data_IF_236194863207
#
_entry.id   IF_236194863207
#
_cell.length_a   1.000
_cell.length_b   1.000
_cell.length_c   1.000
_cell.angle_alpha   90.00
_cell.angle_beta   90.00
_cell.angle_gamma   90.00
#
_symmetry.space_group_name_H-M   'P 1'
#
loop_
_entity.id
_entity.type
_entity.pdbx_description
1 polymer ?
#
# COMPACT_ATOMS: atom_id res chain seq x y z
N UNK A 1 -18.44 13.09 24.08
CA UNK A 1 -17.16 13.61 24.99
C UNK A 1 -16.56 12.00 24.69
N UNK A 2 -15.37 11.87 25.09
CA UNK A 2 -15.11 11.06 24.76
C UNK A 2 -14.16 11.01 24.74
N UNK A 3 -13.30 10.02 25.02
CA UNK A 3 -13.01 10.55 25.55
C UNK A 3 -11.38 9.84 25.73
N UNK A 4 -11.52 8.55 24.59
CA UNK A 4 -10.28 7.89 24.64
C UNK A 4 -8.82 8.62 24.16
N UNK A 5 -8.94 10.02 23.64
CA UNK A 5 -8.15 10.56 23.41
C UNK A 5 -7.39 11.19 24.56
N UNK A 6 -8.60 11.38 25.95
CA UNK A 6 -7.71 12.01 26.92
C UNK A 6 -6.87 11.53 27.56
N UNK A 7 -6.86 9.71 27.40
CA UNK A 7 -6.13 8.72 28.20
C UNK A 7 -4.77 8.59 27.65
N UNK A 8 -4.40 9.55 25.97
CA UNK A 8 -3.67 9.02 25.58
C UNK A 8 -2.08 9.98 26.37
N UNK A 9 -0.94 8.93 26.50
CA UNK A 9 0.19 9.54 27.36
C UNK A 9 1.26 9.75 26.26
N UNK A 10 1.42 9.40 25.30
CA UNK A 10 2.51 9.57 24.32
C UNK A 10 1.77 9.16 23.20
N UNK A 11 2.67 9.54 21.79
CA UNK A 11 2.26 9.38 20.25
C UNK A 11 1.34 7.79 20.43
N UNK A 12 2.38 6.81 20.74
CA UNK A 12 2.00 5.53 20.53
C UNK A 12 0.72 4.99 20.90
N UNK A 13 0.44 5.81 21.92
CA UNK A 13 -0.98 5.20 22.43
C UNK A 13 -2.28 5.41 20.99
N UNK A 14 -1.92 6.51 19.83
CA UNK A 14 -2.64 6.58 18.84
C UNK A 14 -1.64 6.38 17.88
N UNK A 15 -1.00 5.44 17.77
CA UNK A 15 -0.11 4.71 15.92
C UNK A 15 -1.24 3.73 15.62
N UNK A 16 -2.23 3.38 16.27
CA UNK A 16 -3.05 2.60 15.60
C UNK A 16 -4.10 3.37 14.13
N UNK A 17 -3.82 4.55 14.98
CA UNK A 17 -3.98 5.82 13.55
C UNK A 17 -3.75 6.48 12.81
N UNK A 18 -2.30 6.18 12.46
CA UNK A 18 -1.56 6.86 11.83
C UNK A 18 -1.22 6.02 10.74
N UNK A 19 -0.72 6.19 9.64
CA UNK A 19 0.38 5.86 8.81
C UNK A 19 1.65 5.51 9.14
N UNK A 20 2.14 4.16 8.18
CA UNK A 20 3.46 3.61 8.37
C UNK A 20 4.35 5.07 8.44
N UNK A 21 4.44 5.75 7.03
CA UNK A 21 5.07 6.93 7.60
C UNK A 21 5.20 7.93 8.71
N UNK A 22 3.95 8.63 8.89
CA UNK A 22 3.96 8.93 10.17
C UNK A 22 4.60 8.39 11.68
N UNK A 23 4.54 6.80 11.70
CA UNK A 23 5.20 6.31 12.20
C UNK A 23 6.38 6.47 12.63
N UNK A 24 7.07 6.22 11.53
CA UNK A 24 8.48 6.59 11.17
C UNK A 24 9.01 7.98 11.20
N UNK A 25 8.30 8.88 10.92
CA UNK A 25 8.64 9.92 11.52
C UNK A 25 8.87 10.54 12.89
N UNK A 26 7.52 9.44 13.17
CA UNK A 26 7.91 10.67 14.74
C UNK A 26 9.11 9.69 15.44
N UNK A 27 9.29 8.13 15.12
CA UNK A 27 10.54 7.58 15.72
C UNK A 27 11.26 8.09 15.95
N UNK A 28 11.89 9.20 14.70
CA UNK A 28 12.69 9.36 14.22
C UNK A 28 12.90 11.05 14.88
N UNK A 29 12.03 11.45 15.45
CA UNK A 29 11.96 12.67 16.28
C UNK A 29 11.92 12.53 17.71
N UNK A 30 11.76 11.18 18.27
CA UNK A 30 11.86 10.30 19.59
C UNK A 30 12.63 11.85 20.89
N UNK A 31 13.78 12.13 20.33
CA UNK A 31 14.48 12.90 20.92
C UNK A 31 13.75 14.26 21.31
N UNK A 32 13.09 14.64 20.79
CA UNK A 32 11.81 15.83 21.16
C UNK A 32 10.94 15.69 22.16
N UNK A 33 10.40 17.05 23.29
CA UNK A 33 9.71 16.44 24.14
C UNK A 33 8.64 15.74 23.69
N UNK A 34 8.25 14.99 24.69
CA UNK A 34 6.75 13.80 24.38
C UNK A 34 5.40 14.40 24.00
N UNK A 35 5.18 15.45 24.37
CA UNK A 35 4.27 16.37 24.13
C UNK A 35 4.18 16.67 23.20
N UNK A 36 4.82 17.26 22.56
CA UNK A 36 5.11 17.81 21.22
C UNK A 36 4.59 16.53 19.87
N UNK A 37 5.66 15.49 20.45
CA UNK A 37 5.08 14.57 19.57
C UNK A 37 3.61 13.83 19.45
N UNK A 38 3.25 13.77 20.76
CA UNK A 38 1.48 13.56 20.91
C UNK A 38 0.77 14.35 20.43
N UNK A 39 0.77 15.70 20.25
CA UNK A 39 0.11 16.61 19.60
C UNK A 39 0.26 16.70 18.11
N UNK A 40 1.12 16.40 17.30
CA UNK A 40 1.21 16.06 16.28
C UNK A 40 1.06 14.86 15.88
N UNK A 41 0.67 13.82 16.51
CA UNK A 41 0.02 12.17 16.25
C UNK A 41 -1.61 12.36 16.24
N UNK A 42 -1.57 13.38 17.46
CA UNK A 42 -3.42 13.24 17.35
C UNK A 42 -3.33 14.03 16.38
N UNK A 43 -3.07 15.13 16.19
CA UNK A 43 -3.27 15.78 14.64
C UNK A 43 -3.21 15.20 12.97
N UNK A 44 -2.41 14.49 13.53
CA UNK A 44 -2.26 13.83 11.99
C UNK A 44 -3.54 12.84 11.92
N UNK A 45 -3.98 11.95 13.22
CA UNK A 45 -5.19 10.99 13.36
C UNK A 45 -6.12 11.31 13.08
N UNK A 46 -6.82 13.12 14.08
CA UNK A 46 -7.85 13.22 12.78
C UNK A 46 -7.80 13.90 11.85
N UNK A 47 -6.38 14.18 11.01
CA UNK A 47 -6.63 14.59 9.52
C UNK A 47 -7.01 12.95 9.15
N UNK A 48 -6.58 12.16 8.99
CA UNK A 48 -6.66 10.86 8.52
C UNK A 48 -7.92 10.53 8.28
N UNK A 49 -8.44 10.29 9.81
CA UNK A 49 -9.89 10.13 9.92
C UNK A 49 -10.54 10.72 8.94
N UNK A 50 -10.72 12.02 9.19
CA UNK A 50 -11.28 13.05 7.76
C UNK A 50 -10.74 12.89 6.23
N UNK A 51 -9.75 12.32 5.87
CA UNK A 51 -9.05 12.60 4.68
C UNK A 51 -9.67 10.95 4.42
N UNK A 52 -9.97 9.77 5.06
CA UNK A 52 -10.14 8.61 4.58
C UNK A 52 -11.75 7.94 4.33
N UNK A 53 -12.72 9.04 5.44
CA UNK A 53 -13.96 9.20 5.16
C UNK A 53 -14.48 9.41 3.48
N UNK A 54 -14.11 10.29 2.83
CA UNK A 54 -14.50 10.44 1.86
C UNK A 54 -14.34 9.22 0.77
N UNK A 55 -13.39 7.84 0.90
CA UNK A 55 -13.13 7.49 -0.13
C UNK A 55 -13.72 5.70 0.56
N UNK A 56 -14.39 6.01 1.50
CA UNK A 56 -14.96 4.63 2.03
C UNK A 56 -16.17 4.10 0.82
N UNK A 57 -16.68 4.76 0.16
CA UNK A 57 -17.40 4.09 -1.60
C UNK A 57 -16.89 4.00 -2.17
N UNK A 58 -15.24 4.02 -1.95
CA UNK A 58 -14.48 3.78 -3.42
C UNK A 58 -13.68 1.93 -3.24
N UNK A 59 -14.74 1.20 -4.11
CA UNK A 59 -14.80 -0.32 -3.99
C UNK A 59 -12.69 -0.50 -4.25
N UNK A 60 -12.82 -1.54 -3.59
CA UNK A 60 -11.52 -2.00 -4.36
C UNK A 60 -11.36 -2.11 -5.77
N UNK A 61 -10.04 -2.10 -6.25
CA UNK A 61 -9.75 -2.59 -7.46
C UNK A 61 -9.96 -4.22 -8.18
N UNK A 62 -10.77 -4.23 -9.07
CA UNK A 62 -11.12 -6.00 -9.77
C UNK A 62 -10.00 -6.47 -9.37
N UNK A 63 -10.13 -7.88 -8.94
CA UNK A 63 -8.91 -8.87 -8.93
C UNK A 63 -7.93 -8.66 -7.79
N UNK A 64 -7.97 -7.19 -7.20
CA UNK A 64 -7.10 -6.92 -5.90
C UNK A 64 -6.92 -8.02 -4.62
N UNK A 65 -6.08 -8.67 -4.69
CA UNK A 65 -5.92 -9.26 -3.44
C UNK A 65 -5.30 -8.45 -2.36
N UNK A 66 -4.89 -7.72 -2.13
CA UNK A 66 -4.40 -6.71 -1.09
C UNK A 66 -4.72 -5.08 -1.62
N UNK A 67 -5.09 -4.83 -0.46
CA UNK A 67 -5.29 -2.75 -0.80
C UNK A 67 -4.03 -2.48 0.48
N UNK A 68 -3.27 -1.23 0.11
CA UNK A 68 -2.75 -0.16 1.31
C UNK A 68 -3.63 0.56 1.18
N UNK A 69 -3.21 1.49 2.19
CA UNK A 69 -3.85 2.18 3.12
C UNK A 69 -3.61 3.77 1.77
N UNK A 70 -5.27 4.50 2.19
CA UNK A 70 -4.75 5.72 1.53
C UNK A 70 -3.64 6.53 1.39
N UNK A 71 -3.17 7.15 0.26
CA UNK A 71 -1.93 8.23 0.87
C UNK A 71 -1.99 9.47 -0.05
N UNK A 72 -1.55 10.59 0.35
CA UNK A 72 -1.47 11.69 -0.80
C UNK A 72 -0.63 11.67 -1.32
N UNK A 73 -0.22 12.05 -2.45
CA UNK A 73 1.01 13.22 -2.67
C UNK A 73 0.45 14.08 -3.75
N UNK A 74 1.06 14.05 -5.00
CA UNK A 74 -0.35 15.12 -5.77
C UNK A 74 -1.58 15.20 -5.37
N UNK A 75 -2.21 14.02 -5.68
CA UNK A 75 -3.09 13.50 -5.20
C UNK A 75 -3.11 12.20 -4.58
N UNK A 76 -5.14 11.60 -3.94
CA UNK A 76 -5.40 10.75 -3.22
C UNK A 76 -4.79 9.48 -4.06
N UNK A 77 -4.24 8.42 -3.94
CA UNK A 77 -4.15 7.30 -3.95
C UNK A 77 -3.95 6.28 -3.06
N UNK A 78 -4.06 5.07 -3.83
CA UNK A 78 -3.57 4.00 -2.88
C UNK A 78 -3.39 2.60 -3.63
N UNK A 79 -2.17 2.28 -3.35
CA UNK A 79 -1.76 0.85 -4.07
C UNK A 79 -2.41 -0.83 -4.09
N UNK A 80 -2.20 -1.69 -4.64
CA UNK A 80 -2.60 -2.27 -4.55
C UNK A 80 -1.74 -3.80 -5.32
N UNK A 81 -2.01 -4.60 -4.65
CA UNK A 81 -1.27 -6.04 -4.81
C UNK A 81 -2.47 -6.73 -5.77
N UNK A 82 -2.57 -7.57 -7.14
CA UNK A 82 -3.36 -8.47 -7.90
C UNK A 82 -2.66 -9.67 -7.44
N UNK A 83 -2.81 -11.01 -7.98
CA UNK A 83 -2.55 -12.30 -8.32
C UNK A 83 -0.68 -12.35 -8.38
N UNK A 84 -0.64 -13.46 -7.83
CA UNK A 84 0.82 -13.81 -8.23
C UNK A 84 1.00 -15.53 -8.94
N UNK A 85 1.73 -15.22 -9.58
CA UNK A 85 2.10 -16.34 -10.72
C UNK A 85 3.46 -16.54 -10.60
N UNK A 86 3.58 -17.77 -10.21
CA UNK A 86 5.16 -18.75 -9.71
C UNK A 86 5.82 -19.01 -11.56
N UNK A 87 7.03 -19.06 -11.28
CA UNK A 87 7.61 -19.44 -12.04
C UNK A 87 9.12 -19.74 -11.55
N UNK A 88 9.61 -21.25 -12.51
CA UNK A 88 11.04 -21.62 -11.94
C UNK A 88 11.58 -20.37 -11.93
N UNK A 89 12.52 -20.12 -10.72
CA UNK A 89 13.61 -19.12 -10.74
C UNK A 89 12.78 -17.69 -10.71
N UNK A 90 11.50 -17.92 -10.80
CA UNK A 90 10.32 -16.28 -10.81
C UNK A 90 9.38 -16.38 -10.73
N UNK A 91 9.04 -14.91 -9.97
CA UNK A 91 7.72 -14.33 -9.55
C UNK A 91 7.31 -13.36 -10.35
N UNK A 92 5.64 -13.56 -11.01
CA UNK A 92 5.44 -12.50 -11.39
C UNK A 92 4.00 -12.38 -10.55
N UNK A 93 3.96 -11.41 -10.56
CA UNK A 93 2.60 -10.11 -9.67
C UNK A 93 2.32 -8.94 -10.29
N UNK A 94 1.30 -9.04 -10.60
CA UNK A 94 0.18 -7.88 -10.73
C UNK A 94 0.21 -7.27 -9.54
N UNK A 95 -0.09 -5.58 -9.57
CA UNK A 95 0.37 -4.41 -9.10
C UNK A 95 -0.13 -3.76 -9.92
N UNK A 96 -0.88 -2.61 -8.80
CA UNK A 96 -1.34 -1.31 -9.43
C UNK A 96 -1.88 -0.13 -8.57
N UNK A 97 -2.12 0.60 -8.71
CA UNK A 97 -2.49 2.11 -7.89
C UNK A 97 -3.70 2.63 -8.41
N UNK A 98 -4.53 2.84 -7.45
CA UNK A 98 -5.93 3.59 -7.80
C UNK A 98 -6.24 5.11 -7.16
N UNK A 99 -6.66 5.81 -7.69
CA UNK A 99 -6.74 6.82 -7.77
C UNK A 99 -8.51 7.01 -6.70
N UNK A 100 -8.16 8.28 -6.25
CA UNK A 100 -9.22 8.91 -5.17
C UNK A 100 -10.61 8.49 -6.13
N UNK A 101 -10.84 8.82 -7.42
CA UNK A 101 -11.78 8.83 -8.50
C UNK A 101 -12.55 7.14 -9.17
N UNK A 102 -11.64 5.99 -8.32
CA UNK A 102 -11.54 5.00 -8.58
C UNK A 102 -10.85 4.35 -9.55
N UNK A 103 -10.25 5.13 -10.58
CA UNK A 103 -9.40 5.00 -11.79
C UNK A 103 -8.22 4.10 -11.39
N UNK A 104 -7.51 3.08 -12.47
CA UNK A 104 -6.61 2.43 -11.29
C UNK A 104 -5.82 2.00 -13.02
N UNK A 105 -4.26 1.95 -12.41
CA UNK A 105 -3.67 1.31 -13.63
C UNK A 105 -2.85 0.49 -12.90
N UNK A 106 -2.51 -0.68 -13.63
CA UNK A 106 -1.66 -2.02 -13.61
C UNK A 106 -0.30 -1.80 -14.11
N UNK A 107 0.42 -3.02 -13.44
CA UNK A 107 1.80 -3.25 -14.08
C UNK A 107 1.97 -4.50 -13.38
N UNK A 108 3.21 -4.78 -14.20
CA UNK A 108 3.51 -6.56 -13.50
C UNK A 108 4.92 -6.51 -13.19
N UNK A 109 5.19 -6.54 -11.71
CA UNK A 109 6.01 -7.13 -11.21
C UNK A 109 6.81 -8.51 -11.31
N UNK A 110 8.36 -8.13 -12.01
CA UNK A 110 9.19 -9.58 -11.82
C UNK A 110 10.24 -9.69 -11.14
N UNK A 111 10.02 -10.26 -9.79
CA UNK A 111 11.04 -10.98 -8.92
C UNK A 111 11.61 -11.93 -9.39
N UNK A 112 12.65 -12.28 -9.86
CA UNK A 112 13.69 -13.44 -9.95
C UNK A 112 15.08 -13.58 -8.93
N UNK A 113 15.26 -15.54 -8.21
CA UNK A 113 16.15 -15.09 -7.72
C UNK A 113 17.73 -15.04 -7.91
N UNK A 114 18.17 -15.10 -9.42
CA UNK A 114 19.24 -14.48 -10.01
C UNK A 114 18.92 -13.36 -10.96
N UNK A 115 20.22 -12.45 -10.60
CA UNK A 115 19.21 -10.90 -11.50
C UNK A 115 19.61 -10.87 -12.75
N UNK A 116 20.77 -11.80 -13.08
CA UNK A 116 21.47 -12.14 -14.68
C UNK A 116 21.43 -13.23 -15.42
N UNK A 117 20.41 -14.29 -14.87
CA UNK A 117 20.51 -15.82 -15.84
C UNK A 117 19.08 -16.44 -15.23
N UNK A 118 18.36 -16.69 -16.74
CA UNK A 118 17.51 -17.78 -16.47
C UNK A 118 18.02 -18.97 -17.30
N UNK A 119 17.98 -20.24 -16.96
CA UNK A 119 17.88 -21.43 -17.90
C UNK A 119 16.91 -21.57 -18.48
N UNK A 120 16.82 -22.15 -20.02
CA UNK A 120 15.82 -22.02 -21.09
C UNK A 120 14.52 -22.32 -20.54
N UNK A 121 14.27 -23.45 -19.60
CA UNK A 121 13.07 -23.91 -19.17
C UNK A 121 12.36 -22.50 -18.63
N UNK A 122 13.37 -22.10 -17.35
CA UNK A 122 12.74 -21.33 -16.33
C UNK A 122 12.23 -19.87 -17.10
N UNK A 123 12.96 -19.60 -18.27
CA UNK A 123 12.60 -18.49 -19.39
C UNK A 123 11.19 -19.08 -19.90
N UNK A 124 11.13 -19.66 -20.14
CA UNK A 124 10.09 -20.22 -21.09
C UNK A 124 8.90 -20.22 -19.93
N UNK A 125 8.85 -21.01 -18.80
CA UNK A 125 8.19 -20.20 -17.94
C UNK A 125 7.36 -18.71 -17.13
N UNK A 126 8.61 -18.25 -17.48
CA UNK A 126 8.44 -16.77 -17.13
C UNK A 126 7.61 -16.28 -18.25
N UNK A 127 7.98 -16.74 -19.26
CA UNK A 127 7.49 -16.23 -20.65
C UNK A 127 5.83 -16.33 -19.95
N UNK A 128 5.37 -17.52 -20.08
CA UNK A 128 3.95 -18.46 -19.88
C UNK A 128 3.10 -17.57 -18.49
N UNK A 129 3.80 -17.03 -17.62
CA UNK A 129 3.68 -16.69 -16.52
C UNK A 129 3.41 -14.99 -16.95
N UNK A 130 3.80 -14.32 -17.87
CA UNK A 130 3.87 -13.26 -18.09
C UNK A 130 2.37 -13.03 -19.16
N UNK A 131 2.45 -13.70 -19.97
CA UNK A 131 1.49 -13.79 -20.58
C UNK A 131 -0.18 -14.03 -19.99
N UNK A 132 0.24 -15.01 -19.04
CA UNK A 132 -0.96 -15.05 -18.20
C UNK A 132 -1.32 -14.12 -17.59
N UNK A 133 -0.39 -13.14 -16.76
CA UNK A 133 -0.82 -11.87 -16.11
C UNK A 133 -1.39 -10.84 -17.29
N UNK A 134 -0.58 -10.69 -18.17
CA UNK A 134 -1.04 -9.56 -19.44
C UNK A 134 -2.44 -9.73 -19.65
N UNK A 135 -3.00 -11.25 -20.02
CA UNK A 135 -4.33 -11.32 -20.19
C UNK A 135 -5.36 -11.12 -18.82
N UNK A 136 -4.85 -11.62 -17.68
CA UNK A 136 -5.85 -11.11 -16.64
C UNK A 136 -6.02 -9.78 -16.38
N UNK A 137 -4.91 -8.62 -16.96
CA UNK A 137 -4.86 -7.37 -16.62
C UNK A 137 -6.04 -6.98 -17.48
N UNK A 138 -6.22 -7.50 -19.04
CA UNK A 138 -7.03 -6.98 -20.25
C UNK A 138 -7.98 -7.54 -19.52
N UNK A 139 -8.80 -8.94 -18.55
CA UNK A 139 -9.92 -9.26 -18.33
C UNK A 139 -10.54 -8.25 -17.18
N UNK A 140 -9.27 -7.16 -16.83
CA UNK A 140 -9.79 -6.50 -15.76
C UNK A 140 -9.80 -5.28 -15.88
N UNK A 141 -9.88 -4.55 -17.25
CA UNK A 141 -9.84 -3.62 -18.03
C UNK A 141 -11.21 -3.10 -18.00
#
# INVERSE_FOLDING_TARGET
MTTSDDTAQNWRDVADQLTAAQIAQLESLERDEPQTLLEMARQWAAQNVTAAAPFDHVAEPAGAVRTFDWQLDSNWFRDFEGTTRHARQARVQICGRQQADGSTRRWIAVHTRHLNALDPTAARELAAALTDADDEIERLS
#
